data_IF_084882304223
#
_entry.id   IF_084882304223
#
_cell.length_a   1.000
_cell.length_b   1.000
_cell.length_c   1.000
_cell.angle_alpha   90.00
_cell.angle_beta   90.00
_cell.angle_gamma   90.00
#
_symmetry.space_group_name_H-M   'P 1'
#
loop_
_entity.id
_entity.type
_entity.pdbx_description
1 polymer ?
#
# COMPACT_ATOMS: atom_id res chain seq x y z
N UNK A 1 2.03 -7.02 -12.74
CA UNK A 1 3.26 -6.48 -12.56
C UNK A 1 4.12 -7.44 -11.85
N UNK A 2 5.73 -7.47 -12.02
CA UNK A 2 6.47 -8.10 -11.75
C UNK A 2 7.84 -7.06 -11.50
N UNK A 3 8.59 -6.98 -9.93
CA UNK A 3 9.53 -6.69 -10.00
C UNK A 3 10.49 -7.79 -9.47
N UNK A 4 11.41 -7.55 -9.96
CA UNK A 4 12.51 -8.38 -9.39
C UNK A 4 14.24 -7.54 -8.92
N UNK A 5 13.84 -6.80 -7.46
CA UNK A 5 14.57 -5.86 -6.98
C UNK A 5 16.13 -6.20 -7.19
N UNK A 6 16.64 -7.53 -6.91
CA UNK A 6 18.05 -8.06 -6.63
C UNK A 6 19.07 -7.39 -7.82
N UNK A 7 17.96 -7.46 -9.19
CA UNK A 7 18.97 -6.98 -10.10
C UNK A 7 19.43 -5.33 -9.62
N UNK A 8 18.95 -4.61 -8.56
CA UNK A 8 19.25 -3.06 -9.18
C UNK A 8 20.17 -3.14 -6.92
N UNK A 9 19.40 -4.19 -6.37
CA UNK A 9 20.13 -4.16 -4.65
C UNK A 9 20.14 -5.76 -4.46
N UNK A 10 21.12 -6.43 -5.06
CA UNK A 10 21.86 -7.41 -4.44
C UNK A 10 20.98 -8.45 -3.14
N UNK A 11 21.29 -7.67 -1.86
CA UNK A 11 21.32 -8.18 -0.78
C UNK A 11 19.35 -7.97 -0.01
N UNK A 12 18.70 -8.06 -1.18
CA UNK A 12 17.55 -7.99 -0.79
C UNK A 12 16.76 -9.95 -1.08
N UNK A 13 17.75 -10.71 -1.62
CA UNK A 13 17.91 -11.81 -2.08
C UNK A 13 19.50 -12.95 -1.55
N UNK A 14 19.41 -14.34 -1.64
CA UNK A 14 20.41 -15.27 -1.68
C UNK A 14 21.17 -14.91 -3.23
N UNK A 15 22.62 -15.32 -2.82
CA UNK A 15 23.57 -14.89 -4.16
C UNK A 15 23.24 -15.84 -4.79
N UNK A 16 22.56 -15.57 -6.46
CA UNK A 16 22.42 -15.90 -7.16
C UNK A 16 20.50 -16.00 -7.21
N UNK A 17 20.05 -15.64 -6.25
CA UNK A 17 18.38 -15.86 -6.38
C UNK A 17 18.02 -14.17 -6.65
N UNK A 18 16.79 -14.20 -6.56
CA UNK A 18 15.80 -13.40 -6.48
C UNK A 18 14.81 -13.18 -5.87
N UNK A 19 14.28 -11.81 -5.19
CA UNK A 19 12.85 -12.03 -4.27
C UNK A 19 11.80 -11.33 -5.11
N UNK A 20 11.10 -11.69 -6.33
CA UNK A 20 10.34 -11.85 -7.09
C UNK A 20 9.00 -11.28 -6.75
N UNK A 21 8.52 -10.06 -6.46
CA UNK A 21 7.53 -9.43 -6.33
C UNK A 21 6.38 -9.46 -7.43
N UNK A 22 5.03 -10.19 -7.38
CA UNK A 22 4.64 -10.39 -8.41
C UNK A 22 3.42 -9.69 -7.97
N UNK A 23 2.20 -8.81 -8.33
CA UNK A 23 1.64 -7.99 -8.25
C UNK A 23 0.29 -7.87 -8.99
N UNK A 24 -0.35 -8.59 -9.02
CA UNK A 24 -2.16 -9.23 -10.02
C UNK A 24 -3.22 -8.21 -9.73
N UNK A 25 -3.64 -7.39 -10.38
CA UNK A 25 -5.19 -6.94 -10.30
C UNK A 25 -6.44 -7.80 -9.68
N UNK A 26 -6.68 -7.39 -8.77
CA UNK A 26 -7.90 -8.47 -8.59
C UNK A 26 -9.09 -7.42 -8.15
N UNK A 27 -10.20 -8.14 -8.14
CA UNK A 27 -11.37 -6.92 -8.14
C UNK A 27 -11.57 -6.84 -6.31
N UNK A 28 -12.05 -6.28 -5.64
CA UNK A 28 -12.38 -5.84 -3.95
C UNK A 28 -13.24 -6.84 -3.99
N UNK A 29 -13.02 -6.86 -2.14
CA UNK A 29 -14.19 -8.33 -1.86
C UNK A 29 -15.69 -8.25 -1.58
N UNK A 30 -16.17 -9.29 -2.39
CA UNK A 30 -17.51 -9.66 -2.61
C UNK A 30 -17.77 -10.98 -1.70
N UNK A 31 -19.08 -11.38 -0.87
CA UNK A 31 -19.43 -12.01 -0.43
C UNK A 31 -19.03 -13.05 -0.69
N UNK A 32 -19.30 -13.62 -1.94
CA UNK A 32 -18.80 -14.99 -2.33
C UNK A 32 -17.53 -15.32 -2.36
N UNK A 33 -16.78 -14.80 -2.10
CA UNK A 33 -15.14 -14.79 -2.38
C UNK A 33 -14.56 -15.28 -1.99
N UNK A 34 -13.73 -16.68 -1.85
CA UNK A 34 -13.45 -17.10 -0.42
C UNK A 34 -11.90 -17.46 -1.16
N UNK A 35 -11.09 -16.55 -0.57
CA UNK A 35 -9.60 -16.38 -0.84
C UNK A 35 -8.47 -17.84 -0.58
N UNK A 36 -9.22 -18.68 0.54
CA UNK A 36 -8.58 -19.49 0.94
C UNK A 36 -8.97 -20.81 -0.20
N UNK A 37 -10.03 -20.50 -0.49
CA UNK A 37 -9.93 -21.73 -1.45
C UNK A 37 -9.79 -21.08 -3.27
N UNK A 38 -9.70 -19.99 -3.54
CA UNK A 38 -9.64 -19.25 -4.56
C UNK A 38 -8.44 -19.27 -5.03
N UNK A 39 -7.08 -18.55 -3.92
CA UNK A 39 -5.73 -18.77 -4.15
C UNK A 39 -5.23 -19.76 -4.58
N UNK A 40 -4.97 -20.99 -4.26
CA UNK A 40 -4.06 -21.93 -4.83
C UNK A 40 -4.41 -22.19 -6.20
N UNK A 41 -5.88 -22.07 -6.81
CA UNK A 41 -5.65 -22.21 -8.68
C UNK A 41 -5.13 -20.98 -9.27
N UNK A 42 -5.24 -19.76 -8.50
CA UNK A 42 -5.20 -18.08 -9.14
C UNK A 42 -3.65 -18.41 -9.21
N UNK A 43 -2.87 -19.28 -8.24
CA UNK A 43 -1.43 -19.18 -8.31
C UNK A 43 -0.84 -19.60 -9.15
N UNK A 44 -1.46 -20.75 -9.16
CA UNK A 44 -0.71 -21.60 -10.57
C UNK A 44 -1.03 -21.13 -12.23
N UNK A 45 -2.40 -20.07 -11.90
CA UNK A 45 -2.47 -19.48 -13.35
C UNK A 45 -1.64 -18.12 -13.14
N UNK A 46 -0.99 -17.56 -12.50
CA UNK A 46 0.32 -16.84 -11.84
C UNK A 46 1.45 -17.56 -12.77
N UNK A 47 1.90 -17.96 -12.09
CA UNK A 47 3.22 -19.37 -12.47
C UNK A 47 3.06 -19.77 -13.85
N UNK A 48 1.79 -20.23 -14.40
CA UNK A 48 2.13 -20.71 -15.56
C UNK A 48 2.00 -19.30 -16.95
N UNK A 49 1.40 -18.01 -16.31
CA UNK A 49 1.57 -17.49 -17.13
C UNK A 49 3.18 -16.40 -17.03
N UNK A 50 3.91 -16.57 -16.13
CA UNK A 50 5.40 -16.39 -15.89
C UNK A 50 6.11 -16.59 -16.44
N UNK A 51 5.95 -18.21 -16.16
CA UNK A 51 6.38 -19.56 -17.46
C UNK A 51 6.24 -18.92 -18.90
N UNK A 52 5.37 -18.82 -19.17
CA UNK A 52 4.65 -18.71 -20.80
C UNK A 52 5.48 -16.87 -21.03
N UNK A 53 4.96 -16.05 -20.34
CA UNK A 53 5.41 -14.75 -20.79
C UNK A 53 6.38 -13.93 -20.74
N UNK A 54 7.19 -14.47 -19.67
CA UNK A 54 8.19 -13.89 -19.02
C UNK A 54 9.85 -14.39 -19.31
N UNK A 55 9.18 -15.66 -19.70
CA UNK A 55 10.08 -16.91 -19.94
C UNK A 55 11.39 -17.66 -18.56
N UNK A 56 10.37 -17.27 -17.58
CA UNK A 56 10.74 -18.03 -16.29
C UNK A 56 10.86 -19.13 -16.02
N UNK A 57 11.25 -20.25 -17.01
CA UNK A 57 11.05 -21.35 -17.01
C UNK A 57 10.93 -22.32 -15.71
N UNK A 58 10.06 -23.28 -15.42
CA UNK A 58 10.64 -24.20 -14.19
C UNK A 58 10.20 -23.60 -12.73
N UNK A 59 9.64 -22.07 -12.74
CA UNK A 59 9.53 -21.35 -12.02
C UNK A 59 9.21 -21.72 -10.62
N UNK A 60 8.61 -22.67 -10.76
CA UNK A 60 8.06 -23.50 -9.71
C UNK A 60 8.91 -24.39 -8.51
N UNK A 61 9.57 -24.70 -9.20
CA UNK A 61 10.96 -25.59 -9.16
C UNK A 61 11.91 -24.54 -8.32
N UNK A 62 12.01 -23.59 -8.40
CA UNK A 62 13.14 -23.02 -8.16
C UNK A 62 12.34 -21.76 -6.74
N UNK A 63 11.26 -22.32 -6.42
CA UNK A 63 10.43 -21.11 -4.81
C UNK A 63 10.99 -21.93 -3.97
N UNK A 64 12.08 -21.11 -2.92
CA UNK A 64 12.28 -21.55 -1.74
C UNK A 64 11.40 -21.29 -0.94
N UNK A 65 10.81 -19.80 -0.94
CA UNK A 65 9.73 -19.54 -0.21
C UNK A 65 9.16 -18.70 -1.14
N UNK A 66 7.90 -18.61 -0.42
CA UNK A 66 6.66 -17.93 -0.76
C UNK A 66 5.76 -17.28 -0.07
N UNK A 67 4.93 -16.28 -0.17
CA UNK A 67 3.90 -15.90 0.39
C UNK A 67 3.30 -14.91 -0.28
N UNK A 68 1.76 -14.92 0.33
CA UNK A 68 0.88 -14.31 -0.24
C UNK A 68 0.42 -13.53 0.28
N UNK A 69 -0.33 -12.19 -0.19
CA UNK A 69 -1.02 -11.20 0.55
C UNK A 69 -2.23 -10.94 -0.35
N UNK A 70 -3.73 -11.74 0.14
CA UNK A 70 -4.74 -11.67 -0.64
C UNK A 70 -5.65 -10.26 -0.18
N UNK A 71 -6.61 -10.11 -1.14
CA UNK A 71 -7.72 -8.85 -0.51
C UNK A 71 -7.92 -9.16 0.73
N UNK A 72 -8.03 -10.31 0.81
CA UNK A 72 -8.74 -11.01 2.35
C UNK A 72 -7.69 -10.90 3.17
N UNK A 73 -6.32 -11.11 3.13
CA UNK A 73 -5.22 -10.37 3.72
C UNK A 73 -5.11 -9.11 4.06
N UNK A 74 -5.22 -8.26 3.40
CA UNK A 74 -5.80 -7.14 3.41
C UNK A 74 -6.42 -6.10 4.07
N UNK A 75 -7.69 -6.70 3.86
CA UNK A 75 -8.76 -6.19 4.78
C UNK A 75 -9.10 -6.34 5.91
N UNK A 76 -8.32 -8.00 6.43
CA UNK A 76 -7.89 -7.81 7.42
C UNK A 76 -6.93 -7.39 8.94
N UNK A 77 -6.15 -7.26 7.87
CA UNK A 77 -4.58 -6.73 8.48
C UNK A 77 -4.68 -5.10 8.67
N UNK A 78 -5.12 -4.37 7.52
CA UNK A 78 -5.21 -2.86 7.52
C UNK A 78 -6.80 -2.57 7.90
N UNK A 79 -7.49 -3.22 7.86
CA UNK A 79 -8.81 -2.90 8.48
C UNK A 79 -9.57 -1.64 7.04
N UNK A 80 -9.08 -1.98 5.95
CA UNK A 80 -9.58 -1.07 4.63
C UNK A 80 -10.84 -1.23 4.14
N UNK A 81 -11.23 -0.43 3.29
CA UNK A 81 -12.73 -1.02 2.66
C UNK A 81 -12.60 -2.23 2.08
N UNK A 82 -13.10 -3.47 1.95
CA UNK A 82 -13.36 -4.16 1.11
C UNK A 82 -12.28 -4.86 0.60
N UNK A 83 -10.72 -4.85 1.10
CA UNK A 83 -9.64 -4.63 0.28
C UNK A 83 -8.69 -3.77 -0.42
N UNK A 84 -9.44 -3.35 -0.08
CA UNK A 84 -9.23 -1.92 -1.53
C UNK A 84 -7.68 -1.72 -1.65
N UNK A 85 -6.23 -1.63 -1.59
CA UNK A 85 -5.27 -0.86 -1.67
C UNK A 85 -5.42 0.58 -1.69
N UNK A 86 -5.73 1.53 -2.86
CA UNK A 86 -6.18 2.58 -3.12
C UNK A 86 -7.12 3.25 -2.10
N UNK A 87 -7.61 2.88 -1.38
CA UNK A 87 -9.02 3.65 -0.54
C UNK A 87 -10.06 4.00 -2.11
N UNK A 88 -10.81 4.97 -1.21
CA UNK A 88 -12.04 4.82 -2.06
C UNK A 88 -11.57 4.57 -3.70
N UNK A 89 -12.31 4.05 -4.51
CA UNK A 89 -12.08 4.19 -6.21
C UNK A 89 -12.19 5.56 -6.84
N UNK A 90 -11.26 5.72 -7.67
CA UNK A 90 -11.05 7.39 -8.49
C UNK A 90 -12.13 7.08 -9.12
N UNK A 91 -13.11 6.02 -10.08
CA UNK A 91 -13.51 5.58 -10.80
C UNK A 91 -14.87 6.79 -11.34
N UNK A 92 -14.91 7.49 -12.04
CA UNK A 92 -15.62 8.40 -12.30
C UNK A 92 -15.90 9.80 -12.09
N UNK A 93 -16.18 11.08 -12.83
CA UNK A 93 -16.03 12.19 -12.72
C UNK A 93 -16.75 13.18 -11.16
N UNK A 94 -17.36 12.26 -10.73
CA UNK A 94 -17.90 12.93 -9.49
C UNK A 94 -17.08 12.29 -8.32
N UNK A 95 -16.64 10.51 -8.48
CA UNK A 95 -16.32 9.81 -7.41
C UNK A 95 -14.48 10.13 -7.23
N UNK A 96 -14.24 10.15 -8.17
CA UNK A 96 -12.53 10.93 -8.40
C UNK A 96 -12.06 11.80 -7.45
N UNK A 97 -13.37 12.72 -7.38
CA UNK A 97 -12.48 14.07 -6.99
C UNK A 97 -12.94 14.37 -5.25
N UNK A 98 -13.30 13.86 -3.85
CA UNK A 98 -14.00 14.14 -2.69
C UNK A 98 -13.50 12.69 -2.35
N UNK A 99 -11.61 13.42 -1.94
CA UNK A 99 -11.18 12.22 -0.56
C UNK A 99 -11.65 13.36 0.35
N UNK A 100 -12.16 12.80 1.64
CA UNK A 100 -12.50 13.64 3.06
C UNK A 100 -10.97 14.70 2.89
N UNK A 101 -11.15 15.93 3.58
CA UNK A 101 -10.45 16.60 4.34
C UNK A 101 -9.18 16.35 4.94
N UNK A 102 -8.41 17.10 5.13
CA UNK A 102 -7.33 16.60 6.18
C UNK A 102 -7.50 17.24 7.24
N UNK A 103 -8.87 18.12 7.61
CA UNK A 103 -9.68 18.34 8.87
C UNK A 103 -11.00 18.42 8.52
N UNK A 104 -11.43 17.90 9.63
CA UNK A 104 -13.01 17.66 9.49
C UNK A 104 -13.57 19.33 9.83
N UNK A 105 -14.53 19.03 9.38
CA UNK A 105 -15.66 20.43 9.20
C UNK A 105 -16.72 20.26 10.65
N UNK A 106 -17.15 18.86 10.68
CA UNK A 106 -18.22 18.86 11.57
C UNK A 106 -17.51 18.61 13.06
N UNK A 107 -16.20 18.14 13.11
CA UNK A 107 -15.62 17.87 14.51
C UNK A 107 -14.21 18.20 14.70
N UNK A 108 -14.23 19.04 15.60
CA UNK A 108 -13.18 20.11 16.18
C UNK A 108 -11.84 19.22 16.57
N UNK A 109 -10.59 19.18 16.30
CA UNK A 109 -9.83 18.47 16.52
C UNK A 109 -9.52 17.27 16.23
N UNK A 110 -10.26 17.10 15.12
CA UNK A 110 -10.54 15.94 14.38
C UNK A 110 -9.84 15.62 12.87
N UNK A 111 -8.37 15.55 12.58
CA UNK A 111 -7.73 15.61 11.13
C UNK A 111 -7.36 13.89 10.93
N UNK A 112 -6.89 13.93 9.30
CA UNK A 112 -7.53 13.03 8.46
C UNK A 112 -5.88 12.93 7.98
N UNK A 113 -4.95 12.05 7.71
CA UNK A 113 -4.13 11.64 7.37
C UNK A 113 -3.97 9.98 6.65
N UNK A 114 -3.28 9.86 5.11
CA UNK A 114 -3.42 8.67 4.61
C UNK A 114 -3.99 8.40 3.41
N UNK A 115 -3.74 7.41 3.08
CA UNK A 115 -4.26 7.54 1.93
C UNK A 115 -5.85 7.05 1.15
N UNK A 116 -6.23 7.31 1.91
CA UNK A 116 -8.12 8.11 1.96
C UNK A 116 -8.36 9.06 2.16
N UNK A 117 -7.10 9.46 2.51
CA UNK A 117 -7.69 11.31 2.80
C UNK A 117 -6.76 12.03 1.23
N UNK A 118 -7.42 13.64 1.65
CA UNK A 118 -6.68 14.25 0.55
C UNK A 118 -5.38 14.66 0.56
N UNK A 119 -4.41 14.56 -0.65
CA UNK A 119 -4.84 14.32 -1.61
C UNK A 119 -4.81 12.69 -2.16
N UNK A 120 -4.64 12.02 -1.40
CA UNK A 120 -4.84 10.53 -2.04
C UNK A 120 -4.00 9.25 -1.88
N UNK A 121 -4.11 8.22 -2.36
CA UNK A 121 -3.46 7.06 -2.12
C UNK A 121 -2.10 7.02 -3.13
N UNK A 122 -0.61 6.28 -2.85
CA UNK A 122 0.17 6.24 -3.26
C UNK A 122 1.09 7.25 -2.54
N UNK A 123 2.29 6.26 -1.99
CA UNK A 123 3.69 7.06 -1.29
C UNK A 123 3.78 8.39 -1.34
N UNK A 124 3.87 8.84 -2.38
CA UNK A 124 4.25 10.37 -2.44
C UNK A 124 2.56 11.15 -1.44
N UNK A 125 1.37 10.71 -2.10
CA UNK A 125 0.71 11.46 -1.76
C UNK A 125 0.00 11.24 -0.40
N UNK A 126 0.40 10.27 0.07
CA UNK A 126 0.37 9.79 1.54
C UNK A 126 0.77 10.47 2.70
N UNK A 127 2.25 10.68 1.92
CA UNK A 127 3.23 11.70 2.94
C UNK A 127 2.78 12.90 2.92
N UNK A 128 2.51 14.01 1.72
CA UNK A 128 1.74 14.95 1.74
C UNK A 128 0.35 15.32 2.40
N UNK A 129 -0.47 14.03 2.62
CA UNK A 129 -1.80 13.78 3.51
C UNK A 129 -1.23 14.18 4.65
N UNK A 130 -0.17 13.81 4.92
CA UNK A 130 0.34 13.61 6.52
C UNK A 130 0.79 15.10 7.13
N UNK A 131 1.56 16.02 6.22
CA UNK A 131 1.72 16.92 6.04
C UNK A 131 0.79 18.00 6.14
N UNK A 132 -0.59 18.00 5.27
CA UNK A 132 -1.46 18.80 5.31
C UNK A 132 -2.35 18.58 6.67
N UNK A 133 -2.16 17.68 7.26
CA UNK A 133 -2.92 17.74 8.24
C UNK A 133 -2.31 17.97 9.58
N UNK A 134 -0.72 18.02 9.58
CA UNK A 134 -0.17 18.56 10.54
C UNK A 134 -0.17 20.30 10.31
N UNK A 135 -0.25 20.45 8.65
CA UNK A 135 -0.32 22.27 8.70
C UNK A 135 -1.31 22.69 9.57
N UNK A 136 -2.80 21.88 9.02
CA UNK A 136 -4.04 21.68 9.45
C UNK A 136 -4.26 22.38 11.29
N UNK A 137 -3.46 21.14 12.18
CA UNK A 137 -3.12 21.01 13.83
C UNK A 137 -2.18 22.32 13.99
N UNK A 138 -1.51 22.71 13.61
CA UNK A 138 -0.75 24.08 13.81
C UNK A 138 -1.47 25.17 13.80
N UNK A 139 -2.24 25.27 12.71
CA UNK A 139 -3.25 26.74 11.99
C UNK A 139 -3.93 26.89 13.24
N UNK A 140 -4.77 25.84 13.74
CA UNK A 140 -6.00 25.66 14.74
C UNK A 140 -5.17 26.02 16.19
N UNK A 141 -4.05 26.18 16.67
CA UNK A 141 -3.74 26.51 18.26
C UNK A 141 -4.03 25.40 18.56
N UNK A 142 -4.85 24.24 19.06
CA UNK A 142 -5.09 23.18 19.90
C UNK A 142 -3.77 22.92 20.52
N UNK A 143 -2.79 22.67 20.35
CA UNK A 143 -1.43 22.73 20.84
C UNK A 143 -0.64 23.25 21.72
N UNK A 144 -0.30 24.11 22.64
CA UNK A 144 0.15 25.16 23.17
C UNK A 144 1.54 24.64 22.26
N UNK A 145 2.20 25.44 21.80
CA UNK A 145 3.23 25.52 21.24
C UNK A 145 4.74 24.97 22.36
N UNK A 146 5.36 23.67 22.01
CA UNK A 146 6.01 23.04 22.74
C UNK A 146 7.41 24.04 22.01
N UNK A 147 8.05 24.95 23.54
CA UNK A 147 9.30 25.93 22.70
C UNK A 147 10.18 25.19 22.34
N UNK A 148 10.97 26.02 21.85
CA UNK A 148 11.87 25.66 20.77
C UNK A 148 12.31 24.14 20.70
N UNK A 149 12.17 23.10 20.48
CA UNK A 149 12.50 22.04 20.12
C UNK A 149 14.09 22.16 19.94
N UNK A 150 14.67 21.64 21.03
CA UNK A 150 16.26 21.04 20.59
C UNK A 150 16.54 20.42 19.59
N UNK A 151 17.37 20.51 18.50
CA UNK A 151 17.46 20.22 17.41
C UNK A 151 18.09 19.03 17.97
N UNK A 152 17.45 17.28 17.30
CA UNK A 152 18.15 16.21 17.98
C UNK A 152 19.57 16.18 17.40
N UNK A 153 20.89 16.21 18.10
CA UNK A 153 22.30 16.35 17.52
C UNK A 153 22.22 15.79 16.05
N UNK A 154 22.96 16.51 15.39
CA UNK A 154 23.34 15.21 14.59
C UNK A 154 24.05 14.19 14.55
N UNK A 155 23.20 12.80 13.85
CA UNK A 155 23.78 11.14 14.13
C UNK A 155 24.76 11.78 13.03
N UNK A 156 25.68 11.03 13.63
CA UNK A 156 27.21 11.25 13.03
C UNK A 156 27.22 9.44 13.31
N UNK A 157 27.85 9.34 11.76
CA UNK A 157 27.64 7.93 10.62
C UNK A 157 28.94 7.91 11.10
#
# INVERSE_FOLDING_TARGET
>A
YVCAPAITEPEVAIPGGEALYVLVHTPYLRPHHDWKKMLPEYRNTIIRKLERTAGLKDLEKHIVVERALTPQDINDRYHVLDGAIYGLASHGRYLGAFKPANRSPDIEGLYLAGGSAHPGPGMPMVLMSGWIAADCVDQDKLVSQAGPAARPAACTV
#
